data_IF_225319724596
#
_entry.id   IF_225319724596
#
_cell.length_a   1.000
_cell.length_b   1.000
_cell.length_c   1.000
_cell.angle_alpha   90.00
_cell.angle_beta   90.00
_cell.angle_gamma   90.00
#
_symmetry.space_group_name_H-M   'P 1'
#
loop_
_entity.id
_entity.type
_entity.pdbx_description
1 polymer ?
#
# COMPACT_ATOMS: atom_id res chain seq x y z
N UNK A 1 34.62 -8.31 5.77
CA UNK A 1 32.89 -7.86 5.42
C UNK A 1 32.50 -6.29 5.22
N UNK A 2 32.28 -6.00 3.95
CA UNK A 2 32.52 -5.09 3.15
C UNK A 2 30.47 -4.89 4.05
N UNK A 3 30.25 -3.76 4.45
CA UNK A 3 29.25 -3.35 5.19
C UNK A 3 29.13 -2.53 3.70
N UNK A 4 28.15 -2.64 2.54
CA UNK A 4 27.85 -1.96 1.51
C UNK A 4 26.86 -0.38 2.01
N UNK A 5 27.30 0.57 2.63
CA UNK A 5 26.33 1.63 2.57
C UNK A 5 25.79 2.01 0.97
N UNK A 6 25.09 1.13 0.34
CA UNK A 6 24.72 1.95 -1.03
C UNK A 6 23.27 1.37 -1.16
N UNK A 7 22.20 1.96 -2.14
CA UNK A 7 20.94 1.66 -2.52
C UNK A 7 20.94 0.22 -3.19
N UNK A 8 20.46 -0.86 -3.03
CA UNK A 8 20.75 -1.98 -3.27
C UNK A 8 19.35 -2.27 -4.37
N UNK A 9 19.65 -1.61 -5.58
CA UNK A 9 19.02 -0.96 -7.04
C UNK A 9 18.28 -2.37 -7.32
N UNK A 10 18.36 -3.78 -7.50
CA UNK A 10 18.29 -4.63 -8.18
C UNK A 10 17.37 -5.48 -6.74
N UNK A 11 17.54 -5.33 -5.50
CA UNK A 11 16.46 -5.53 -4.70
C UNK A 11 15.44 -4.65 -4.64
N UNK A 12 15.59 -3.29 -4.88
CA UNK A 12 14.37 -2.83 -4.92
C UNK A 12 13.56 -2.28 -5.75
N UNK A 13 14.06 -2.85 -7.07
CA UNK A 13 13.28 -2.88 -8.24
C UNK A 13 12.60 -4.40 -8.28
N UNK A 14 13.36 -5.65 -7.49
CA UNK A 14 12.10 -6.76 -7.24
C UNK A 14 11.31 -6.49 -6.11
N UNK A 15 11.50 -5.85 -4.91
CA UNK A 15 10.14 -5.43 -4.07
C UNK A 15 9.27 -4.71 -4.41
N UNK A 16 9.92 -3.39 -5.33
CA UNK A 16 8.32 -2.76 -5.88
C UNK A 16 7.29 -3.89 -7.11
N UNK A 17 7.78 -4.31 -7.47
CA UNK A 17 7.12 -5.35 -8.22
C UNK A 17 6.25 -6.49 -6.94
N UNK A 18 6.67 -7.35 -6.34
CA UNK A 18 6.17 -7.72 -5.41
C UNK A 18 5.31 -7.57 -4.44
N UNK A 19 5.24 -5.71 -4.12
CA UNK A 19 4.63 -4.86 -3.50
C UNK A 19 2.87 -4.34 -4.49
N UNK A 20 3.61 -4.04 -5.50
CA UNK A 20 2.63 -3.91 -6.79
C UNK A 20 2.02 -5.45 -6.70
N UNK A 21 2.15 -6.37 -6.77
CA UNK A 21 1.32 -7.71 -6.86
C UNK A 21 0.72 -7.53 -5.19
N UNK A 22 1.13 -7.68 -4.65
CA UNK A 22 0.38 -7.59 -2.84
C UNK A 22 -0.79 -6.63 -2.58
N UNK A 23 -0.36 -5.39 -3.31
CA UNK A 23 -1.39 -4.31 -2.85
C UNK A 23 -2.85 -4.84 -3.82
N UNK A 24 -2.48 -5.51 -5.14
CA UNK A 24 -3.48 -6.04 -6.01
C UNK A 24 -4.20 -6.96 -5.39
N UNK A 25 -3.44 -7.93 -4.40
CA UNK A 25 -4.25 -8.83 -3.70
C UNK A 25 -5.29 -8.83 -2.64
N UNK A 26 -4.28 -7.71 -1.43
CA UNK A 26 -4.80 -7.22 -0.58
C UNK A 26 -6.25 -6.21 -0.73
N UNK A 27 -6.44 -5.78 -1.89
CA UNK A 27 -7.19 -4.31 -2.02
C UNK A 27 -8.22 -5.89 -2.58
N UNK A 28 -8.16 -6.12 -3.76
CA UNK A 28 -8.89 -7.97 -3.90
C UNK A 28 -9.67 -8.15 -2.48
N UNK A 29 -9.13 -8.55 -1.82
CA UNK A 29 -9.40 -9.82 -0.82
C UNK A 29 -10.09 -8.30 0.06
N UNK A 30 -9.86 -7.46 0.40
CA UNK A 30 -10.79 -6.40 1.13
C UNK A 30 -12.16 -5.83 0.70
N UNK A 31 -12.05 -5.78 -0.50
CA UNK A 31 -13.24 -5.75 -1.45
C UNK A 31 -14.30 -6.82 -1.39
N UNK A 32 -13.70 -7.92 -1.29
CA UNK A 32 -14.62 -9.28 -0.90
C UNK A 32 -15.18 -9.18 0.03
N UNK A 33 -14.36 -8.71 1.39
CA UNK A 33 -14.85 -8.80 2.54
C UNK A 33 -15.92 -7.45 3.19
N UNK A 34 -15.17 -6.61 2.46
CA UNK A 34 -16.48 -5.22 2.53
C UNK A 34 -18.20 -5.60 1.74
N UNK A 35 -18.06 -6.20 0.75
CA UNK A 35 -19.08 -6.88 -0.24
C UNK A 35 -20.18 -7.89 0.70
N UNK A 36 -19.36 -9.03 1.71
CA UNK A 36 -20.05 -9.92 2.45
C UNK A 36 -20.43 -9.04 3.95
N UNK A 37 -19.67 -8.16 4.34
CA UNK A 37 -19.64 -7.40 5.66
C UNK A 37 -20.85 -6.80 4.94
N UNK A 38 -21.57 -5.59 3.96
CA UNK A 38 -22.54 -5.35 3.95
C UNK A 38 -23.94 -5.75 3.61
N UNK A 39 -23.77 -7.05 3.39
CA UNK A 39 -24.62 -8.35 3.70
C UNK A 39 -25.49 -8.52 5.17
N UNK A 40 -24.49 -8.43 5.76
CA UNK A 40 -24.19 -8.28 7.49
C UNK A 40 -25.03 -7.08 8.12
N UNK A 41 -25.15 -6.13 7.41
CA UNK A 41 -25.41 -4.39 7.78
C UNK A 41 -26.94 -5.16 7.85
N UNK A 42 -27.52 -5.65 6.22
CA UNK A 42 -28.87 -5.85 6.69
C UNK A 42 -29.23 -6.72 7.14
N UNK A 43 -28.74 -7.75 7.71
CA UNK A 43 -29.33 -8.43 8.87
C UNK A 43 -29.41 -7.99 10.15
N UNK A 44 -28.38 -7.14 10.56
CA UNK A 44 -28.57 -6.33 11.79
C UNK A 44 -29.38 -5.23 11.70
N UNK A 45 -29.40 -4.80 10.54
CA UNK A 45 -31.09 -3.90 10.17
C UNK A 45 -32.24 -4.63 10.23
N UNK A 46 -32.51 -5.92 9.83
CA UNK A 46 -33.91 -6.39 10.24
C UNK A 46 -33.69 -7.48 11.31
N UNK A 47 -32.65 -7.40 11.89
CA UNK A 47 -32.87 -7.81 13.55
C UNK A 47 -32.99 -6.97 14.63
N UNK A 48 -33.54 -5.00 13.86
CA UNK A 48 -33.56 -3.99 14.82
C UNK A 48 -32.42 -3.86 15.90
N UNK A 49 -30.98 -4.03 14.90
CA UNK A 49 -30.08 -3.84 16.17
C UNK A 49 -28.97 -2.48 15.38
N UNK A 50 -29.44 -1.43 14.91
CA UNK A 50 -29.51 -0.53 14.43
C UNK A 50 -27.64 0.28 15.13
N UNK A 51 -27.38 0.17 16.30
CA UNK A 51 -26.35 0.73 16.67
C UNK A 51 -24.61 -0.34 16.36
N UNK A 52 -25.57 -1.36 16.09
CA UNK A 52 -24.66 -2.84 15.56
C UNK A 52 -24.09 -2.55 14.25
N UNK A 53 -25.25 -2.43 13.43
CA UNK A 53 -25.16 -1.34 12.02
C UNK A 53 -24.12 -0.70 11.50
N UNK A 54 -24.28 0.06 12.72
CA UNK A 54 -23.97 2.21 12.69
C UNK A 54 -22.14 1.35 12.44
N UNK A 55 -21.90 0.65 13.61
CA UNK A 55 -20.38 0.35 13.76
C UNK A 55 -19.86 -0.28 13.17
N UNK A 56 -20.69 -1.48 11.89
CA UNK A 56 -20.06 -2.39 11.03
C UNK A 56 -19.64 -1.40 9.86
N UNK A 57 -20.75 -0.26 9.91
CA UNK A 57 -20.63 0.73 8.52
C UNK A 57 -19.54 1.50 8.51
N UNK A 58 -19.19 2.30 9.68
CA UNK A 58 -18.24 2.96 9.78
C UNK A 58 -16.98 1.89 9.68
N UNK A 59 -16.68 0.41 9.51
CA UNK A 59 -15.54 -0.15 10.05
C UNK A 59 -15.47 -0.23 8.16
N UNK A 60 -16.51 -0.62 7.71
CA UNK A 60 -16.73 -0.77 5.98
C UNK A 60 -16.10 0.32 5.50
N UNK A 61 -16.26 1.53 5.72
CA UNK A 61 -15.86 2.76 5.48
C UNK A 61 -13.90 2.63 5.58
N UNK A 62 -13.78 2.53 6.62
CA UNK A 62 -12.60 2.69 6.69
C UNK A 62 -12.08 1.83 6.14
N UNK A 63 -12.30 0.48 5.70
CA UNK A 63 -11.60 -0.40 4.66
C UNK A 63 -11.95 -0.18 3.33
N UNK A 64 -12.97 0.96 3.00
CA UNK A 64 -13.00 1.16 1.54
C UNK A 64 -11.93 2.07 1.12
N UNK A 65 -11.84 3.16 2.48
CA UNK A 65 -10.52 3.89 2.28
C UNK A 65 -9.14 3.06 2.20
N UNK A 66 -9.03 2.20 2.23
CA UNK A 66 -7.67 1.27 2.39
C UNK A 66 -7.43 0.80 0.97
N UNK A 67 -8.80 0.41 0.49
CA UNK A 67 -8.06 0.07 -0.87
C UNK A 67 -8.00 0.67 -1.76
N UNK A 68 -8.68 1.72 -1.54
CA UNK A 68 -8.24 3.17 -2.23
C UNK A 68 -6.71 3.38 -2.33
N UNK A 69 -6.13 3.74 -1.06
CA UNK A 69 -5.22 3.83 -0.54
C UNK A 69 -3.96 2.47 -1.02
N UNK A 70 -4.19 1.71 -1.18
CA UNK A 70 -3.50 0.94 -2.11
C UNK A 70 -3.26 1.10 -3.38
N UNK A 71 -4.46 1.02 -4.24
CA UNK A 71 -4.43 1.68 -5.45
C UNK A 71 -3.21 3.28 -5.84
N UNK A 72 -3.35 4.02 -5.10
CA UNK A 72 -2.63 5.16 -5.15
C UNK A 72 -1.31 4.81 -5.38
N UNK A 73 -1.27 3.76 -3.70
CA UNK A 73 0.62 3.20 -3.38
C UNK A 73 0.78 2.18 -5.20
N UNK A 74 -0.15 1.60 -5.29
CA UNK A 74 0.15 0.55 -6.44
C UNK A 74 0.99 1.86 -8.02
N UNK A 75 0.26 2.35 -7.67
CA UNK A 75 0.37 3.56 -9.34
C UNK A 75 1.89 4.36 -9.06
N UNK A 76 1.59 4.60 -7.64
CA UNK A 76 3.23 5.23 -7.15
C UNK A 76 4.48 4.27 -7.67
N UNK A 77 4.09 3.18 -6.99
CA UNK A 77 5.34 1.91 -7.49
C UNK A 77 5.65 1.47 -8.39
N UNK A 78 4.30 1.81 -9.38
CA UNK A 78 4.45 1.08 -10.72
C UNK A 78 4.91 2.68 -11.69
N UNK A 79 4.73 3.86 -11.00
CA UNK A 79 5.66 5.08 -11.77
C UNK A 79 7.39 4.91 -11.70
N UNK A 80 7.56 4.64 -10.30
CA UNK A 80 9.29 4.24 -9.91
C UNK A 80 9.84 3.40 -10.50
N UNK A 81 8.98 1.91 -11.12
CA UNK A 81 9.40 1.02 -11.97
C UNK A 81 9.59 1.75 -13.38
N UNK A 82 8.76 2.13 -14.15
CA UNK A 82 8.69 3.12 -15.17
C UNK A 82 10.28 3.98 -15.24
N UNK A 83 9.93 4.69 -14.22
CA UNK A 83 11.13 5.37 -14.72
C UNK A 83 12.76 5.12 -13.48
N UNK A 84 12.81 3.82 -13.23
CA UNK A 84 13.53 3.12 -12.55
C UNK A 84 15.45 3.33 -13.25
N UNK A 85 15.54 3.19 -14.36
CA UNK A 85 16.44 3.80 -15.50
C UNK A 85 17.42 5.16 -14.88
N UNK A 86 16.44 5.69 -14.49
CA UNK A 86 16.63 7.59 -14.15
C UNK A 86 17.06 7.19 -12.16
N UNK A 87 16.25 6.38 -11.60
CA UNK A 87 16.86 6.55 -10.27
C UNK A 87 18.07 5.46 -9.93
N UNK A 88 18.78 4.42 -10.98
CA UNK A 88 19.85 4.09 -11.09
C UNK A 88 21.14 5.01 -11.53
N UNK A 89 20.43 6.59 -11.89
CA UNK A 89 21.82 7.57 -12.26
C UNK A 89 21.61 8.43 -11.66
N UNK A 90 20.70 8.38 -10.98
CA UNK A 90 20.55 10.09 -9.98
C UNK A 90 20.95 10.39 -8.69
N UNK A 91 22.39 11.29 -8.58
CA UNK A 91 22.28 11.38 -7.20
C UNK A 91 21.48 12.20 -6.07
N UNK A 92 20.39 13.11 -6.78
CA UNK A 92 19.91 13.64 -6.06
C UNK A 92 18.27 13.05 -6.80
N UNK A 93 16.99 13.20 -5.94
CA UNK A 93 16.16 12.84 -5.92
C UNK A 93 15.23 14.48 -7.13
N UNK A 94 14.50 13.76 -7.96
CA UNK A 94 13.93 14.36 -9.03
C UNK A 94 12.79 14.55 -8.41
N UNK A 95 12.06 16.07 -9.42
CA UNK A 95 10.87 16.20 -8.97
C UNK A 95 9.43 15.36 -9.25
N UNK A 96 9.82 14.86 -10.20
CA UNK A 96 9.10 13.85 -10.84
C UNK A 96 8.52 12.17 -9.97
N UNK A 97 9.54 12.61 -9.57
CA UNK A 97 9.72 11.03 -8.60
C UNK A 97 9.37 11.32 -7.28
N UNK A 98 9.60 12.65 -6.79
CA UNK A 98 10.06 12.66 -5.23
C UNK A 98 8.49 12.45 -4.41
N UNK A 99 7.43 13.09 -5.21
CA UNK A 99 5.99 12.55 -4.65
C UNK A 99 5.74 11.10 -3.90
N UNK A 100 6.11 10.26 -5.46
CA UNK A 100 6.04 8.72 -4.93
C UNK A 100 6.75 8.28 -4.11
N UNK A 101 8.17 8.74 -4.36
CA UNK A 101 9.45 8.45 -2.65
C UNK A 101 9.02 8.68 -1.28
N UNK A 102 8.29 9.65 -1.55
CA UNK A 102 8.31 10.15 -0.19
C UNK A 102 6.26 9.41 0.45
N UNK A 103 5.60 9.60 -0.01
CA UNK A 103 4.75 9.17 -0.08
C UNK A 103 4.59 7.14 0.73
N UNK A 104 5.47 6.63 -0.48
CA UNK A 104 5.52 5.83 -0.35
C UNK A 104 6.51 5.29 1.38
N UNK A 105 7.20 5.96 1.54
CA UNK A 105 7.90 6.24 2.18
C UNK A 105 7.40 6.45 3.85
N UNK A 106 6.64 7.49 3.94
CA UNK A 106 5.24 7.71 4.80
C UNK A 106 4.59 6.96 5.39
N UNK A 107 4.03 6.06 3.97
CA UNK A 107 3.24 4.83 3.85
C UNK A 107 3.35 3.15 4.60
N UNK A 108 4.71 3.88 4.42
CA UNK A 108 5.63 2.32 4.82
C UNK A 108 5.28 1.71 6.11
N UNK A 109 5.38 2.40 7.15
CA UNK A 109 5.16 2.02 8.51
C UNK A 109 3.86 1.94 9.08
N UNK A 110 3.04 2.16 7.99
CA UNK A 110 1.65 2.49 8.19
C UNK A 110 1.28 1.06 7.71
N UNK A 111 1.19 0.61 6.93
CA UNK A 111 1.24 -0.65 6.21
C UNK A 111 1.85 -2.19 6.05
N UNK A 112 2.92 -1.47 7.20
CA UNK A 112 3.84 -2.62 7.84
C UNK A 112 3.09 -4.18 7.88
N UNK A 113 1.98 -3.76 8.61
CA UNK A 113 1.04 -5.17 9.19
C UNK A 113 0.16 -6.17 7.54
N UNK A 114 0.63 -5.30 6.79
CA UNK A 114 -0.42 -5.70 5.32
C UNK A 114 0.57 -5.86 4.65
N UNK A 115 1.64 -5.38 4.41
CA UNK A 115 2.53 -4.94 3.41
C UNK A 115 4.41 -5.16 4.16
N UNK A 116 4.30 -6.37 3.95
CA UNK A 116 5.86 -7.04 4.27
C UNK A 116 6.80 -6.15 3.31
N UNK A 117 6.79 -6.00 2.30
CA UNK A 117 7.80 -5.85 1.35
C UNK A 117 8.09 -4.41 1.67
N UNK A 118 7.10 -3.49 2.03
CA UNK A 118 7.80 -1.79 2.73
C UNK A 118 8.38 -2.15 3.87
N UNK A 119 8.32 -3.12 4.94
CA UNK A 119 9.07 -3.65 6.42
C UNK A 119 10.23 -3.58 5.70
N UNK A 120 11.19 -3.19 4.35
CA UNK A 120 12.84 -3.45 4.38
C UNK A 120 13.22 -1.91 4.41
N UNK A 121 14.31 -1.99 5.79
CA UNK A 121 14.97 -0.55 6.12
C UNK A 121 15.83 -0.16 4.98
N UNK A 122 15.48 -0.30 3.07
CA UNK A 122 16.22 0.26 2.26
C UNK A 122 14.96 1.36 1.99
N UNK A 123 14.16 1.72 2.27
CA UNK A 123 13.46 3.02 1.53
C UNK A 123 14.28 4.56 2.01
N UNK A 124 14.94 4.15 3.48
CA UNK A 124 15.73 5.31 3.94
C UNK A 124 17.06 5.72 3.05
N UNK A 125 17.06 4.98 1.79
CA UNK A 125 18.29 5.20 1.19
C UNK A 125 18.46 5.47 -0.15
N UNK A 126 16.87 6.25 -0.46
CA UNK A 126 16.43 6.66 -1.63
C UNK A 126 16.76 7.99 -1.07
#
# INVERSE_FOLDING_TARGET
MSISWGAQYPKLKTNLRLAINRLKLMGKKKTEMALKARTEIAEYIAANKADRARIRVEHIIREDYLVEAFEILEMYCDLLLARFGLIEQMKTLDDGIAEAVISIMWAAPRLATDIAEFKVSNINHL
#
